data_IF_558767655470
#
_entry.id   IF_558767655470
#
_cell.length_a   1.000
_cell.length_b   1.000
_cell.length_c   1.000
_cell.angle_alpha   90.00
_cell.angle_beta   90.00
_cell.angle_gamma   90.00
#
_symmetry.space_group_name_H-M   'P 1'
#
loop_
_entity.id
_entity.type
_entity.pdbx_description
1 polymer ?
#
# COMPACT_ATOMS: atom_id res chain seq x y z
N UNK A 1 -27.69 -11.73 28.92
CA UNK A 1 -26.52 -12.49 29.26
C UNK A 1 -25.63 -12.61 27.66
N UNK A 2 -24.85 -11.56 26.73
CA UNK A 2 -24.31 -11.70 25.75
C UNK A 2 -22.79 -11.90 25.77
N UNK A 3 -22.29 -13.07 25.39
CA UNK A 3 -21.21 -13.82 25.09
C UNK A 3 -20.03 -12.72 24.24
N UNK A 4 -18.83 -12.52 25.42
CA UNK A 4 -18.00 -12.00 24.49
C UNK A 4 -17.17 -12.94 23.84
N UNK A 5 -17.18 -12.54 22.73
CA UNK A 5 -16.62 -13.44 21.65
C UNK A 5 -14.51 -12.32 21.94
N UNK A 6 -13.61 -12.89 23.43
CA UNK A 6 -12.23 -12.34 22.70
C UNK A 6 -11.62 -13.28 22.17
N UNK A 7 -11.52 -12.64 20.92
CA UNK A 7 -10.08 -13.40 20.07
C UNK A 7 -8.30 -13.00 20.36
N UNK A 8 -7.82 -13.46 21.45
CA UNK A 8 -6.73 -13.28 21.72
C UNK A 8 -5.91 -13.52 20.52
N UNK A 9 -5.31 -12.44 19.52
CA UNK A 9 -4.13 -12.56 18.87
C UNK A 9 -3.29 -11.74 19.24
N UNK A 10 -2.32 -13.04 20.18
CA UNK A 10 -0.99 -13.14 20.13
C UNK A 10 -0.47 -13.24 19.18
N UNK A 11 0.41 -11.74 18.32
CA UNK A 11 1.40 -11.81 17.51
C UNK A 11 3.00 -11.51 18.73
N UNK A 12 3.21 -12.81 18.57
CA UNK A 12 4.72 -11.92 19.27
C UNK A 12 5.64 -12.45 18.13
N UNK A 13 6.26 -11.60 17.30
CA UNK A 13 7.63 -11.41 16.48
C UNK A 13 8.73 -10.57 17.17
N UNK A 14 9.52 -11.32 17.29
CA UNK A 14 10.62 -10.75 18.03
C UNK A 14 11.56 -10.89 16.29
N UNK A 15 11.74 -9.41 16.25
CA UNK A 15 12.69 -9.21 14.71
C UNK A 15 13.88 -8.50 14.81
N UNK A 16 14.74 -9.03 14.80
CA UNK A 16 16.23 -8.21 14.98
C UNK A 16 16.03 -7.13 14.27
N UNK A 17 17.21 -6.23 14.35
CA UNK A 17 17.56 -5.30 13.63
C UNK A 17 18.45 -5.16 12.07
N UNK A 18 17.70 -5.01 11.57
CA UNK A 18 18.43 -4.49 10.02
C UNK A 18 18.01 -3.46 8.99
N UNK A 19 18.82 -2.10 8.87
CA UNK A 19 18.85 -1.16 8.68
C UNK A 19 18.62 -1.27 7.65
N UNK A 20 16.82 -1.35 7.73
CA UNK A 20 16.16 -1.29 6.50
C UNK A 20 15.49 0.28 5.83
N UNK A 21 16.05 0.60 4.78
CA UNK A 21 15.11 2.17 4.97
C UNK A 21 13.61 1.78 4.96
N UNK A 22 13.37 2.44 6.36
CA UNK A 22 12.39 2.47 6.46
C UNK A 22 10.89 2.89 5.65
N UNK A 23 9.98 2.36 5.08
CA UNK A 23 9.02 2.47 4.14
C UNK A 23 8.05 2.51 5.50
N UNK A 24 7.48 3.19 6.06
CA UNK A 24 6.72 3.39 7.03
C UNK A 24 5.43 2.40 6.63
N UNK A 25 4.95 1.75 7.99
CA UNK A 25 3.82 0.62 7.79
C UNK A 25 2.48 1.00 7.50
N UNK A 26 2.06 0.31 6.73
CA UNK A 26 0.55 0.38 6.38
C UNK A 26 -0.37 0.12 7.94
N UNK A 27 -1.28 1.68 7.95
CA UNK A 27 -2.08 1.41 8.88
C UNK A 27 -2.58 0.29 9.02
N UNK A 28 -3.84 -0.34 10.00
CA UNK A 28 -4.38 -1.25 10.43
C UNK A 28 -5.35 -1.08 9.28
N UNK A 29 -6.27 -0.34 9.40
CA UNK A 29 -7.17 -0.10 8.47
C UNK A 29 -7.23 0.34 6.87
N UNK A 30 -6.25 0.15 6.25
CA UNK A 30 -5.70 0.37 4.79
C UNK A 30 -6.23 -1.07 4.20
N UNK A 31 -6.30 -0.51 3.27
CA UNK A 31 -6.64 -1.50 1.72
C UNK A 31 -5.13 -2.24 1.98
N UNK A 32 -5.37 -3.58 1.38
CA UNK A 32 -3.79 -4.44 1.78
C UNK A 32 -3.30 -4.01 0.55
N UNK A 33 -2.07 -4.14 0.29
CA UNK A 33 -0.85 -3.65 -1.12
C UNK A 33 -1.45 -4.36 -2.19
N UNK A 34 -1.50 -5.64 -2.32
CA UNK A 34 -1.95 -6.45 -3.47
C UNK A 34 -3.67 -5.86 -3.42
N UNK A 35 -4.83 -5.65 -2.95
CA UNK A 35 -5.88 -5.34 -3.62
C UNK A 35 -5.90 -3.51 -4.10
N UNK A 36 -4.97 -3.17 -4.16
CA UNK A 36 -4.38 -1.60 -4.28
C UNK A 36 -3.54 -1.74 -5.82
N UNK A 37 -2.80 -2.31 -5.85
CA UNK A 37 -2.33 -3.02 -6.97
C UNK A 37 -3.03 -3.15 -8.17
N UNK A 38 -4.38 -4.03 -7.54
CA UNK A 38 -5.38 -4.71 -8.64
C UNK A 38 -6.45 -3.16 -9.05
N UNK A 39 -6.10 -2.40 -8.27
CA UNK A 39 -7.11 -1.19 -8.30
C UNK A 39 -6.24 -0.29 -9.59
N UNK A 40 -5.04 0.03 -9.53
CA UNK A 40 -3.71 0.71 -10.34
C UNK A 40 -3.71 0.01 -11.34
N UNK A 41 -3.80 -1.59 -11.51
CA UNK A 41 -4.01 -1.63 -12.86
C UNK A 41 -5.38 -1.55 -13.30
N UNK A 42 -6.56 -1.70 -12.74
CA UNK A 42 -7.51 -0.77 -13.03
C UNK A 42 -7.61 -0.10 -13.62
N UNK A 43 -6.66 1.32 -13.25
CA UNK A 43 -6.94 2.21 -13.60
C UNK A 43 -5.92 2.65 -15.01
N UNK A 44 -5.61 1.73 -15.59
CA UNK A 44 -4.80 1.44 -17.03
C UNK A 44 -3.48 1.89 -16.63
N UNK A 45 -2.74 1.48 -15.12
CA UNK A 45 -1.73 0.73 -15.97
C UNK A 45 -1.16 -0.34 -15.73
N UNK A 46 0.08 -0.74 -16.77
CA UNK A 46 -0.03 -2.13 -17.25
C UNK A 46 0.69 -2.92 -15.71
N UNK A 47 1.57 -2.07 -15.79
CA UNK A 47 2.51 -2.18 -13.97
C UNK A 47 2.75 -1.62 -13.32
N UNK A 48 2.75 -2.44 -12.11
CA UNK A 48 3.29 -1.67 -10.67
C UNK A 48 4.51 -2.28 -10.21
N UNK A 49 5.59 -1.38 -10.16
CA UNK A 49 6.88 -1.34 -9.91
C UNK A 49 7.55 -1.49 -8.42
N UNK A 50 6.76 -0.90 -7.95
CA UNK A 50 7.37 -0.46 -6.43
C UNK A 50 5.18 0.13 -5.78
N UNK A 51 5.13 -0.11 -4.52
CA UNK A 51 4.29 0.01 -3.71
C UNK A 51 4.24 0.20 -2.17
N UNK A 52 4.66 0.92 -1.62
CA UNK A 52 4.80 1.22 -0.14
C UNK A 52 4.11 2.64 0.46
N UNK A 53 3.74 2.35 1.43
CA UNK A 53 3.14 3.23 2.33
C UNK A 53 4.00 4.41 2.72
N UNK A 54 3.63 5.33 3.03
CA UNK A 54 4.22 6.63 2.78
C UNK A 54 3.40 7.85 3.49
N UNK A 55 3.54 8.97 4.47
CA UNK A 55 3.01 9.70 4.41
C UNK A 55 1.19 9.62 4.22
N UNK A 56 0.85 8.92 5.50
CA UNK A 56 -0.72 9.00 5.24
C UNK A 56 -1.51 8.16 3.98
N UNK A 57 -0.58 7.68 2.92
CA UNK A 57 -1.09 7.39 1.57
C UNK A 57 -0.22 6.23 1.24
N UNK A 58 -0.71 5.52 0.03
CA UNK A 58 -0.01 4.63 -0.58
C UNK A 58 0.97 5.62 -1.42
N UNK A 59 2.15 5.47 -1.30
CA UNK A 59 2.60 5.75 -2.78
C UNK A 59 3.48 4.55 -3.90
N UNK A 60 3.68 4.50 -4.92
CA UNK A 60 3.97 3.56 -6.10
C UNK A 60 4.70 3.84 -7.40
N UNK A 61 5.12 3.54 -7.90
CA UNK A 61 5.96 3.42 -9.26
C UNK A 61 5.45 2.27 -10.28
N UNK A 62 4.85 2.94 -11.44
CA UNK A 62 4.19 1.86 -12.55
C UNK A 62 3.86 2.35 -14.00
N UNK A 63 4.16 1.72 -14.42
CA UNK A 63 3.89 1.84 -15.96
C UNK A 63 2.43 2.17 -16.69
N UNK A 64 2.47 3.60 -17.07
CA UNK A 64 1.32 3.69 -17.48
C UNK A 64 1.16 3.99 -19.20
N UNK A 65 0.43 3.75 -20.65
CA UNK A 65 0.66 4.48 -21.78
C UNK A 65 2.55 4.65 -22.05
N UNK A 66 3.00 3.46 -21.48
CA UNK A 66 4.11 3.26 -21.91
C UNK A 66 5.15 4.05 -21.38
N UNK A 67 5.09 4.84 -20.38
CA UNK A 67 5.86 5.65 -19.24
C UNK A 67 5.62 5.19 -17.81
N UNK A 68 6.91 5.74 -17.57
CA UNK A 68 7.38 5.42 -16.06
C UNK A 68 6.78 6.63 -15.48
N UNK A 69 5.86 6.21 -14.24
CA UNK A 69 4.65 7.22 -13.34
C UNK A 69 4.91 6.81 -12.16
N UNK A 70 5.29 8.05 -10.95
CA UNK A 70 4.98 7.60 -9.57
C UNK A 70 3.61 8.31 -9.44
N UNK A 71 3.09 7.47 -8.88
CA UNK A 71 1.18 7.51 -8.25
C UNK A 71 1.38 7.54 -6.82
N UNK A 72 0.09 8.25 -6.02
CA UNK A 72 -0.37 8.44 -5.00
C UNK A 72 -1.87 7.57 -5.01
N UNK A 73 -2.21 6.84 -4.09
CA UNK A 73 -3.39 6.40 -3.81
C UNK A 73 -3.88 6.44 -2.59
N UNK A 74 -5.43 6.50 -2.06
CA UNK A 74 -5.96 6.23 -1.22
C UNK A 74 -6.00 5.45 -0.24
N UNK A 75 -5.27 5.24 1.33
CA UNK A 75 -5.22 4.08 1.65
C UNK A 75 -6.01 3.19 2.41
N UNK A 76 -7.65 3.83 1.99
CA UNK A 76 -8.93 3.01 2.00
C UNK A 76 -9.43 2.34 1.21
N UNK A 77 -9.39 3.07 -0.56
CA UNK A 77 -10.13 2.78 -1.24
C UNK A 77 -9.33 2.32 -2.82
N UNK A 78 -7.89 2.66 -2.43
CA UNK A 78 -6.63 2.21 -3.34
C UNK A 78 -7.06 3.11 -4.49
N UNK A 79 -7.76 4.34 -4.58
CA UNK A 79 -8.43 5.41 -5.72
C UNK A 79 -6.80 5.67 -6.06
N UNK A 80 -6.43 6.45 -7.40
CA UNK A 80 -5.13 6.81 -7.34
C UNK A 80 -5.39 8.40 -7.13
N UNK A 81 -5.20 9.32 -6.34
CA UNK A 81 -5.40 10.48 -6.16
C UNK A 81 -4.55 11.42 -6.78
N UNK A 82 -3.05 11.01 -7.54
CA UNK A 82 -2.20 11.82 -7.90
C UNK A 82 -1.13 10.74 -8.70
N UNK A 83 -1.00 11.76 -9.88
CA UNK A 83 -0.06 10.71 -10.77
C UNK A 83 0.81 11.86 -11.08
N UNK A 84 2.35 11.55 -11.34
CA UNK A 84 2.98 12.38 -13.10
C UNK A 84 3.93 11.04 -13.38
N UNK A 85 4.74 11.72 -14.11
CA UNK A 85 6.02 11.31 -14.82
C UNK A 85 6.83 11.33 -13.89
N UNK A 86 7.55 9.59 -14.09
CA UNK A 86 9.16 10.10 -13.33
C UNK A 86 10.41 10.43 -13.91
N UNK A 87 10.72 11.18 -13.50
CA UNK A 87 12.08 11.94 -13.93
C UNK A 87 13.42 12.18 -13.40
#
# INVERSE_FOLDING_TARGET
MNKLATVVFTAALSASSLNLAKADQPGPDWMPAEQVKQKVLQSGYTEVTKLEADDDQWEGEGIKNGQKMDFHADPKTGVITSEKVDD
#
